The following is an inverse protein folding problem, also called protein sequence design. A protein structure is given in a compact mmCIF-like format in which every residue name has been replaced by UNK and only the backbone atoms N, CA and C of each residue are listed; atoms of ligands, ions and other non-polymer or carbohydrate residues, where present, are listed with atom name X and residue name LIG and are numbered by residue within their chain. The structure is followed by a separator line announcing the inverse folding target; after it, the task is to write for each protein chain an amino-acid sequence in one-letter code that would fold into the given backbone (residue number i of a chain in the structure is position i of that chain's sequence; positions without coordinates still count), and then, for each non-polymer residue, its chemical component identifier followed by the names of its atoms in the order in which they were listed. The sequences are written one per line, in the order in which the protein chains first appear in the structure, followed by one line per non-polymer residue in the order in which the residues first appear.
data_IF_250738363154
#
_entry.id   IF_250738363154
#
_cell.length_a   1.000
_cell.length_b   1.000
_cell.length_c   1.000
_cell.angle_alpha   90.00
_cell.angle_beta   90.00
_cell.angle_gamma   90.00
#
_symmetry.space_group_name_H-M   'P 1'
#
loop_
_entity.id
_entity.type
_entity.pdbx_description
1 polymer ?
#
# COMPACT_ATOMS: atom_id res chain seq x y z
N UNK A 1 -28.02 -11.91 -4.13
CA UNK A 1 -28.18 -11.58 -3.15
C UNK A 1 -27.73 -11.22 -2.11
N UNK A 2 -27.28 -9.98 -1.22
CA UNK A 2 -26.67 -9.80 -0.29
C UNK A 2 -27.71 -10.02 0.91
N UNK A 3 -27.29 -10.80 1.73
CA UNK A 3 -28.44 -11.12 3.49
C UNK A 3 -27.43 -9.66 4.40
N UNK A 4 -28.65 -9.55 4.67
CA UNK A 4 -28.22 -7.82 5.54
C UNK A 4 -29.24 -8.25 6.44
N UNK A 5 -28.99 -7.93 7.87
CA UNK A 5 -30.10 -8.04 9.26
C UNK A 5 -30.44 -7.17 9.11
N UNK A 6 -32.57 -7.27 9.79
CA UNK A 6 -33.69 -6.16 9.09
C UNK A 6 -33.37 -4.75 9.49
N UNK A 7 -32.41 -4.28 10.63
CA UNK A 7 -32.76 -3.09 11.23
C UNK A 7 -32.22 -2.00 10.87
N UNK A 8 -31.00 -2.01 10.30
CA UNK A 8 -29.56 -0.77 10.34
C UNK A 8 -29.01 -0.70 9.04
N UNK A 9 -29.36 -0.66 7.78
CA UNK A 9 -28.67 -0.78 6.46
C UNK A 9 -27.82 0.75 6.32
N UNK A 10 -26.91 1.37 5.82
CA UNK A 10 -26.84 2.20 4.62
C UNK A 10 -27.61 1.82 3.63
N UNK A 11 -28.69 2.19 2.96
CA UNK A 11 -29.31 1.84 1.30
C UNK A 11 -28.10 2.32 0.73
N UNK A 12 -28.18 1.16 -0.26
CA UNK A 12 -27.15 1.07 -1.12
C UNK A 12 -27.53 1.65 -2.38
N UNK A 13 -26.70 3.04 -2.61
CA UNK A 13 -27.18 4.02 -4.17
C UNK A 13 -26.34 3.56 -4.97
N UNK A 14 -26.63 4.04 -5.90
CA UNK A 14 -26.42 4.43 -7.47
C UNK A 14 -24.70 4.86 -6.93
N UNK A 15 -23.60 4.50 -7.54
CA UNK A 15 -22.37 5.47 -7.76
C UNK A 15 -21.69 5.21 -6.27
N UNK A 16 -22.28 3.74 -5.44
CA UNK A 16 -21.35 3.83 -4.30
C UNK A 16 -20.28 2.50 -4.75
N UNK A 17 -19.60 2.95 -3.97
CA UNK A 17 -18.38 1.88 -4.27
C UNK A 17 -18.51 0.86 -3.29
N UNK A 18 -18.50 -0.81 -4.21
CA UNK A 18 -18.51 -1.97 -3.39
C UNK A 18 -17.45 -2.62 -3.52
N UNK A 19 -17.21 -3.56 -2.35
CA UNK A 19 -16.74 -4.91 -2.87
C UNK A 19 -17.14 -6.04 -2.63
N UNK A 20 -17.22 -6.76 -3.64
CA UNK A 20 -18.40 -7.70 -3.07
C UNK A 20 -17.84 -8.86 -3.37
N UNK A 21 -18.34 -9.90 -2.47
CA UNK A 21 -17.55 -11.02 -1.90
C UNK A 21 -19.01 -12.26 -2.08
N UNK A 22 -18.13 -13.20 -3.23
CA UNK A 22 -18.66 -14.36 -3.45
C UNK A 22 -18.15 -15.22 -2.55
N UNK A 23 -19.12 -15.96 -1.99
CA UNK A 23 -18.57 -17.21 -0.96
C UNK A 23 -19.60 -18.30 -1.44
N UNK A 24 -18.92 -19.63 -1.81
CA UNK A 24 -19.50 -20.68 -2.94
C UNK A 24 -19.20 -21.75 -2.02
N UNK A 25 -19.77 -23.05 -1.66
CA UNK A 25 -18.80 -24.10 -1.11
C UNK A 25 -17.53 -24.20 -1.85
N UNK A 26 -17.03 -24.05 -3.18
CA UNK A 26 -15.79 -24.37 -3.76
C UNK A 26 -14.74 -22.41 -4.59
N UNK A 27 -15.73 -21.38 -4.25
CA UNK A 27 -15.39 -20.52 -4.78
C UNK A 27 -15.41 -19.54 -3.99
N UNK A 28 -14.70 -18.23 -3.90
CA UNK A 28 -14.02 -17.32 -3.00
C UNK A 28 -13.70 -16.34 -3.72
N UNK A 29 -14.83 -14.92 -3.92
CA UNK A 29 -13.86 -14.48 -5.11
C UNK A 29 -14.25 -12.45 -4.37
N UNK A 30 -13.16 -11.43 -4.29
CA UNK A 30 -13.73 -10.53 -4.07
C UNK A 30 -13.34 -9.06 -5.22
N UNK A 31 -14.52 -8.20 -5.64
CA UNK A 31 -14.36 -8.00 -6.23
C UNK A 31 -14.67 -5.91 -6.04
N UNK A 32 -13.89 -5.15 -6.41
CA UNK A 32 -14.14 -4.23 -6.33
C UNK A 32 -15.29 -3.21 -7.43
N UNK A 33 -15.95 -2.97 -7.32
CA UNK A 33 -17.25 -1.95 -7.99
C UNK A 33 -17.91 -0.87 -7.62
N UNK A 34 -18.35 -0.48 -8.93
CA UNK A 34 -19.18 0.95 -8.98
C UNK A 34 -20.53 0.45 -8.89
N UNK A 35 -21.70 0.63 -8.04
CA UNK A 35 -22.78 0.44 -8.84
C UNK A 35 -23.52 1.19 -9.33
N UNK A 36 -23.83 0.50 -10.58
CA UNK A 36 -24.55 1.48 -12.04
C UNK A 36 -26.11 1.90 -11.88
N UNK A 37 -26.61 0.64 -11.07
CA UNK A 37 -28.13 0.73 -10.70
C UNK A 37 -28.51 -0.34 -9.64
N UNK A 38 -29.59 0.69 -8.63
CA UNK A 38 -30.26 -0.43 -7.77
C UNK A 38 -31.56 -0.50 -8.31
N UNK A 39 -31.92 -1.96 -8.23
CA UNK A 39 -33.35 -2.12 -8.52
C UNK A 39 -33.92 -2.75 -7.56
N UNK A 40 -34.80 -2.43 -7.15
CA UNK A 40 -35.57 -3.03 -5.73
C UNK A 40 -37.01 -3.90 -6.46
N UNK A 41 -37.31 -4.60 -6.87
CA UNK A 41 -38.47 -5.15 -7.72
C UNK A 41 -39.28 -5.26 -6.08
N UNK A 42 -40.38 -5.46 -6.33
CA UNK A 42 -41.49 -4.85 -5.60
C UNK A 42 -41.98 -6.78 -4.70
N UNK A 43 -41.24 -7.56 -5.55
CA UNK A 43 -41.28 -9.25 -5.66
C UNK A 43 -40.06 -9.73 -4.98
N UNK A 44 -38.84 -9.03 -4.89
CA UNK A 44 -37.50 -10.07 -4.08
C UNK A 44 -37.64 -9.25 -2.81
N UNK A 45 -37.12 -9.71 -1.69
CA UNK A 45 -37.08 -9.05 -0.59
C UNK A 45 -35.98 -8.77 -0.08
N UNK A 46 -34.75 -9.05 -1.37
CA UNK A 46 -33.24 -7.90 -1.62
C UNK A 46 -33.11 -7.23 -2.74
N UNK A 47 -32.25 -6.29 -2.66
CA UNK A 47 -32.20 -5.51 -3.67
C UNK A 47 -31.28 -6.13 -4.31
N UNK A 48 -31.28 -6.00 -6.38
CA UNK A 48 -30.49 -6.37 -7.13
C UNK A 48 -29.55 -5.27 -7.69
N UNK A 49 -27.90 -5.48 -7.40
CA UNK A 49 -27.28 -4.62 -7.91
C UNK A 49 -26.79 -4.97 -9.47
N UNK A 50 -26.85 -4.10 -10.41
CA UNK A 50 -26.53 -3.91 -11.62
C UNK A 50 -24.67 -3.71 -11.48
N UNK A 51 -24.00 -4.27 -12.02
CA UNK A 51 -22.21 -3.88 -12.14
C UNK A 51 -22.33 -4.21 -13.66
N UNK A 52 -20.67 -3.44 -14.21
CA UNK A 52 -20.50 -3.72 -15.82
C UNK A 52 -20.05 -5.00 -15.82
N UNK A 53 -20.62 -5.75 -16.87
CA UNK A 53 -19.80 -7.56 -17.17
C UNK A 53 -18.91 -7.56 -16.97
N UNK A 54 -18.14 -6.40 -17.98
CA UNK A 54 -16.59 -6.28 -18.11
C UNK A 54 -15.57 -6.47 -17.28
N UNK A 55 -15.88 -6.38 -15.88
CA UNK A 55 -15.14 -6.25 -14.67
C UNK A 55 -15.71 -8.02 -13.69
N UNK A 56 -16.61 -8.30 -14.06
CA UNK A 56 -17.62 -8.88 -13.02
C UNK A 56 -16.60 -10.30 -12.57
N UNK A 57 -15.52 -10.39 -13.78
CA UNK A 57 -14.19 -11.84 -13.79
C UNK A 57 -15.64 -13.02 -12.86
N UNK A 58 -15.28 -13.30 -11.54
CA UNK A 58 -15.78 -14.99 -11.39
C UNK A 58 -16.83 -14.98 -10.96
N UNK A 59 -17.58 -13.70 -10.66
CA UNK A 59 -19.27 -12.84 -10.19
C UNK A 59 -19.98 -13.23 -11.30
N UNK A 60 -20.62 -14.20 -11.61
CA UNK A 60 -21.85 -14.83 -12.28
C UNK A 60 -23.04 -13.96 -11.90
N UNK A 61 -24.09 -13.54 -13.28
CA UNK A 61 -25.29 -12.95 -13.04
C UNK A 61 -25.96 -14.17 -11.79
N UNK A 62 -26.69 -13.26 -11.07
CA UNK A 62 -27.74 -14.14 -10.10
C UNK A 62 -27.02 -14.47 -9.10
N UNK A 63 -25.76 -14.77 -8.65
CA UNK A 63 -24.97 -14.79 -7.55
C UNK A 63 -25.34 -14.32 -6.28
N UNK A 64 -25.09 -14.64 -5.31
CA UNK A 64 -25.37 -14.52 -4.20
C UNK A 64 -23.77 -13.97 -3.54
N UNK A 65 -23.95 -12.91 -2.90
CA UNK A 65 -22.54 -12.18 -2.51
C UNK A 65 -22.97 -11.02 -1.37
N UNK A 66 -22.06 -10.95 -0.81
CA UNK A 66 -21.89 -10.01 0.28
C UNK A 66 -21.59 -8.85 0.03
N UNK A 67 -22.19 -7.76 -0.28
CA UNK A 67 -21.32 -6.42 -0.49
C UNK A 67 -21.42 -5.41 0.91
N UNK A 68 -19.92 -5.06 0.72
CA UNK A 68 -19.50 -3.83 1.39
C UNK A 68 -19.08 -2.77 1.00
N UNK A 69 -20.09 -1.51 1.26
CA UNK A 69 -19.30 -0.26 1.33
C UNK A 69 -18.26 0.38 1.53
N UNK A 70 -17.75 0.87 0.56
CA UNK A 70 -16.13 1.16 1.04
C UNK A 70 -15.96 2.77 0.49
N UNK A 71 -14.84 3.39 0.83
CA UNK A 71 -14.14 4.58 0.34
C UNK A 71 -12.86 3.77 0.05
N UNK A 72 -13.31 4.17 -1.61
CA UNK A 72 -11.49 3.42 -2.12
C UNK A 72 -10.44 4.83 -2.13
N UNK A 73 -9.51 4.13 -1.98
CA UNK A 73 -8.28 5.40 -1.70
C UNK A 73 -8.07 5.70 -3.28
N UNK A 74 -7.17 7.18 -3.30
CA UNK A 74 -7.20 7.45 -4.53
C UNK A 74 -5.66 6.64 -4.68
N UNK A 75 -5.63 6.22 -6.01
CA UNK A 75 -4.27 5.59 -6.54
C UNK A 75 -3.47 6.84 -6.73
N UNK A 76 -2.20 6.84 -6.31
CA UNK A 76 -0.92 7.06 -6.39
C UNK A 76 -0.03 6.41 -7.89
N UNK A 77 -0.30 5.80 -7.85
CA UNK A 77 0.58 4.45 -9.13
C UNK A 77 -0.44 3.61 -9.79
N UNK A 78 -0.62 3.55 -11.00
CA UNK A 78 -1.29 2.53 -11.71
C UNK A 78 0.03 1.96 -12.80
N UNK A 79 0.16 0.54 -12.40
CA UNK A 79 0.61 -0.61 -13.59
C UNK A 79 -0.20 -1.14 -14.14
N UNK A 80 -0.49 -1.30 -15.46
CA UNK A 80 -0.78 -1.69 -16.75
C UNK A 80 0.23 -2.15 -17.39
N UNK A 81 -0.58 -4.14 -17.42
CA UNK A 81 0.11 -4.67 -17.94
C UNK A 81 -0.13 -4.89 -19.91
N UNK A 82 0.35 -4.93 -21.06
CA UNK A 82 0.06 -5.10 -22.25
C UNK A 82 0.66 -6.00 -23.21
N UNK A 83 0.05 -6.58 -24.19
CA UNK A 83 0.69 -7.68 -24.76
C UNK A 83 1.65 -6.95 -25.40
N UNK A 84 3.08 -7.75 -25.42
CA UNK A 84 4.45 -7.30 -26.10
C UNK A 84 4.18 -6.78 -27.81
N UNK A 85 3.22 -7.73 -28.43
CA UNK A 85 3.06 -7.03 -30.02
C UNK A 85 2.07 -6.17 -29.91
N UNK A 86 1.88 -5.15 -28.98
CA UNK A 86 1.01 -3.68 -29.06
C UNK A 86 1.87 -3.02 -29.60
N UNK A 87 0.49 -2.39 -30.55
CA UNK A 87 1.35 -0.98 -30.91
C UNK A 87 1.94 -0.05 -30.29
N UNK A 88 1.65 0.02 -28.96
CA UNK A 88 2.08 1.14 -27.78
C UNK A 88 3.30 1.05 -27.45
N UNK A 89 3.94 2.36 -27.10
CA UNK A 89 5.47 1.94 -26.30
C UNK A 89 5.37 2.12 -24.36
N UNK A 90 6.99 1.38 -23.54
CA UNK A 90 6.44 0.99 -22.62
C UNK A 90 6.71 2.86 -21.67
N UNK A 91 6.40 2.99 -21.08
CA UNK A 91 6.74 3.91 -19.86
C UNK A 91 5.48 4.88 -19.29
N UNK A 92 5.63 5.86 -19.29
CA UNK A 92 4.75 6.85 -18.77
C UNK A 92 3.89 7.14 -19.95
N UNK A 93 2.43 6.22 -19.29
CA UNK A 93 0.96 7.15 -20.29
C UNK A 93 -0.10 7.77 -18.97
N UNK A 94 0.38 8.51 -18.47
CA UNK A 94 -0.67 8.97 -17.49
C UNK A 94 -1.19 10.04 -18.37
N UNK A 95 -0.66 11.12 -19.04
CA UNK A 95 -1.49 12.36 -20.01
C UNK A 95 -2.30 11.50 -20.81
N UNK A 96 -2.11 10.27 -20.77
CA UNK A 96 -3.00 10.41 -21.94
C UNK A 96 -3.99 8.84 -21.59
N UNK A 97 -3.83 8.20 -20.64
CA UNK A 97 -4.76 7.26 -20.30
C UNK A 97 -5.81 7.96 -18.98
N UNK A 98 -4.98 8.80 -18.43
CA UNK A 98 -5.50 9.07 -16.62
C UNK A 98 -7.00 9.99 -17.24
N UNK A 99 -6.79 10.76 -18.04
CA UNK A 99 -8.09 11.76 -18.15
C UNK A 99 -9.24 10.93 -18.83
N UNK A 100 -8.94 9.21 -19.07
CA UNK A 100 -10.34 8.93 -19.96
C UNK A 100 -10.70 7.71 -19.00
N UNK A 101 -10.01 7.72 -17.66
CA UNK A 101 -10.18 6.73 -16.93
C UNK A 101 -10.38 7.75 -15.50
N UNK A 102 -10.45 8.75 -15.57
CA UNK A 102 -10.33 9.85 -13.82
C UNK A 102 -11.52 9.53 -13.08
N UNK A 103 -11.67 8.85 -11.91
CA UNK A 103 -12.29 8.04 -11.14
C UNK A 103 -13.02 6.81 -10.91
N UNK A 104 -12.76 6.45 -12.15
CA UNK A 104 -12.57 4.71 -12.64
C UNK A 104 -12.33 3.93 -11.49
N UNK A 105 -12.92 2.73 -10.95
CA UNK A 105 -12.64 2.28 -9.79
C UNK A 105 -11.25 1.08 -10.57
N UNK A 106 -10.25 0.40 -10.07
CA UNK A 106 -9.21 0.17 -11.05
C UNK A 106 -9.28 -1.36 -9.58
N UNK A 107 -9.52 -2.90 -9.84
CA UNK A 107 -8.59 -3.80 -9.05
C UNK A 107 -7.90 -4.48 -9.73
N UNK A 108 -6.88 -5.78 -9.03
CA UNK A 108 -6.00 -6.22 -9.44
C UNK A 108 -6.79 -7.19 -10.48
N UNK A 109 -5.85 -7.64 -11.78
CA UNK A 109 -5.90 -8.20 -12.96
C UNK A 109 -7.89 -7.72 -14.02
N UNK A 110 -7.87 -6.82 -12.93
CA UNK A 110 -9.34 -6.50 -14.15
C UNK A 110 -8.22 -5.90 -15.11
N UNK A 111 -9.47 -6.20 -16.74
CA UNK A 111 -8.72 -5.36 -17.86
C UNK A 111 -9.23 -3.80 -17.76
N UNK A 112 -8.37 -3.28 -18.39
CA UNK A 112 -8.36 -1.92 -18.38
C UNK A 112 -8.32 -1.62 -19.86
N UNK A 113 -9.51 -0.64 -21.03
CA UNK A 113 -9.13 -0.33 -21.88
C UNK A 113 -9.35 1.11 -22.00
N UNK A 114 -8.67 2.03 -23.31
CA UNK A 114 -7.92 3.16 -23.14
C UNK A 114 -7.51 3.20 -24.77
N UNK A 115 -8.29 4.42 -25.46
CA UNK A 115 -7.57 5.11 -26.57
C UNK A 115 -6.37 5.33 -26.67
N UNK A 116 -5.55 5.21 -27.50
CA UNK A 116 -4.40 5.55 -28.09
C UNK A 116 -4.58 5.81 -29.38
N UNK A 117 -3.26 7.04 -29.65
CA UNK A 117 -3.20 7.47 -31.10
C UNK A 117 -2.34 6.68 -32.02
N UNK A 118 -3.11 6.63 -33.00
CA UNK A 118 -2.72 5.51 -34.05
C UNK A 118 -1.32 5.84 -34.67
N UNK A 119 -0.25 5.33 -35.08
CA UNK A 119 1.73 5.54 -34.97
C UNK A 119 1.11 6.06 -36.48
N UNK A 120 0.31 6.27 -37.59
CA UNK A 120 0.09 7.06 -38.55
C UNK A 120 0.06 8.19 -38.63
N UNK A 121 -0.28 8.95 -37.57
CA UNK A 121 -0.36 10.64 -37.23
C UNK A 121 -1.87 10.98 -38.20
N UNK A 122 -2.43 10.68 -38.70
CA UNK A 122 -3.61 10.95 -39.37
C UNK A 122 -4.88 11.00 -38.77
N UNK A 123 -5.10 12.86 -38.28
CA UNK A 123 -5.77 13.46 -37.25
C UNK A 123 -7.16 12.41 -37.22
N UNK A 124 -7.65 12.62 -36.16
CA UNK A 124 -8.80 11.31 -35.39
C UNK A 124 -9.12 9.61 -35.57
N UNK A 125 -7.45 8.92 -35.85
CA UNK A 125 -7.62 7.42 -35.68
C UNK A 125 -6.87 7.10 -34.27
N UNK A 126 -7.78 6.56 -34.05
CA UNK A 126 -7.83 6.14 -32.19
C UNK A 126 -7.70 4.69 -32.28
N UNK A 127 -6.54 3.43 -31.76
CA UNK A 127 -6.72 2.79 -31.49
C UNK A 127 -7.25 2.28 -30.07
N UNK A 128 -8.03 1.30 -29.76
CA UNK A 128 -8.34 0.63 -28.76
C UNK A 128 -7.64 -0.06 -28.22
N UNK A 129 -6.71 0.28 -27.34
CA UNK A 129 -5.77 -0.57 -26.41
C UNK A 129 -6.29 -1.30 -25.14
N UNK A 130 -5.97 -2.76 -24.63
CA UNK A 130 -6.66 -3.29 -23.42
C UNK A 130 -6.08 -3.87 -22.74
N UNK A 131 -5.39 -3.37 -21.99
CA UNK A 131 -4.42 -3.41 -20.87
C UNK A 131 -4.58 -4.53 -19.76
N UNK A 132 -4.51 -5.15 -18.41
CA UNK A 132 -4.63 -5.44 -17.40
C UNK A 132 -3.63 -4.74 -16.22
N UNK A 133 -4.52 -4.55 -15.24
CA UNK A 133 -4.09 -3.76 -14.15
C UNK A 133 -3.12 -4.92 -13.16
N UNK A 134 -1.69 -4.93 -13.04
CA UNK A 134 -1.02 -5.45 -12.22
C UNK A 134 -0.65 -5.26 -10.71
N UNK A 135 -0.58 -4.12 -10.78
CA UNK A 135 -0.50 -3.23 -9.44
C UNK A 135 -0.96 -1.50 -9.13
N UNK A 136 -1.25 -1.38 -8.02
CA UNK A 136 -1.59 -0.08 -7.62
C UNK A 136 -0.57 0.10 -6.37
N UNK A 137 -0.89 1.38 -6.21
CA UNK A 137 -0.30 1.94 -4.42
C UNK A 137 -1.45 3.20 -4.25
N UNK A 138 -2.21 2.96 -3.44
CA UNK A 138 -2.03 2.12 -2.81
C UNK A 138 -2.26 0.73 -2.86
N UNK A 139 -2.66 -0.65 -2.58
CA UNK A 139 -3.43 -1.80 -2.68
C UNK A 139 -4.79 -1.49 -3.01
N UNK A 140 -5.04 -2.49 -4.06
CA UNK A 140 -6.81 -2.21 -4.68
C UNK A 140 -7.43 -2.97 -4.12
N UNK A 141 -8.70 -2.70 -3.71
CA UNK A 141 -9.40 -1.67 -5.06
C UNK A 141 -9.26 -0.10 -4.42
N UNK A 142 -8.77 0.55 -5.88
CA UNK A 142 -8.45 1.82 -5.86
C UNK A 142 -9.30 3.22 -6.84
N UNK A 143 -9.50 4.47 -6.63
CA UNK A 143 -10.35 4.78 -7.59
C UNK A 143 -8.73 5.66 -8.60
N UNK A 144 -8.98 5.84 -9.80
CA UNK A 144 -7.97 6.90 -10.28
C UNK A 144 -8.27 7.83 -10.11
N UNK A 145 -7.27 9.12 -10.00
CA UNK A 145 -7.08 10.62 -9.31
C UNK A 145 -6.90 11.05 -10.28
N UNK A 146 -6.33 12.83 -10.22
CA UNK A 146 -6.18 13.56 -10.99
C UNK A 146 -4.44 13.46 -10.83
N UNK A 147 -4.23 13.08 -9.98
CA UNK A 147 -2.74 12.89 -9.47
C UNK A 147 -1.97 11.54 -9.81
N UNK A 148 -2.68 10.57 -9.88
CA UNK A 148 -2.46 9.16 -10.72
C UNK A 148 -1.38 8.89 -11.61
N UNK A 149 -0.20 8.45 -11.46
CA UNK A 149 0.71 7.98 -12.23
C UNK A 149 0.53 7.45 -12.61
N UNK A 150 -0.06 6.63 -14.20
CA UNK A 150 0.11 5.53 -14.88
C UNK A 150 1.38 4.89 -15.83
N UNK A 151 1.90 4.12 -15.56
CA UNK A 151 3.06 3.18 -16.41
C UNK A 151 2.46 2.24 -17.28
N UNK A 152 2.73 1.94 -17.85
CA UNK A 152 2.73 0.46 -19.17
C UNK A 152 3.89 -0.03 -18.89
N UNK A 153 4.06 -1.62 -19.10
CA UNK A 153 4.47 -2.57 -19.49
C UNK A 153 4.02 -3.33 -20.24
N UNK A 154 4.60 -3.94 -21.51
CA UNK A 154 4.76 -5.07 -22.22
C UNK A 154 5.31 -6.34 -21.24
N UNK A 155 4.59 -7.06 -21.73
CA UNK A 155 4.77 -8.59 -21.34
C UNK A 155 4.10 -9.87 -22.32
N UNK A 156 5.11 -10.91 -22.17
CA UNK A 156 4.80 -11.55 -23.21
C UNK A 156 3.47 -12.37 -22.57
N UNK A 157 3.13 -12.88 -23.68
CA UNK A 157 1.20 -13.66 -23.38
C UNK A 157 1.49 -14.87 -21.65
N UNK A 158 2.11 -15.37 -22.41
CA UNK A 158 2.78 -16.40 -20.80
C UNK A 158 2.66 -15.61 -19.55
N UNK A 159 3.58 -14.90 -19.18
CA UNK A 159 3.59 -13.93 -18.34
C UNK A 159 2.08 -12.97 -18.07
N UNK A 160 1.34 -12.43 -18.87
CA UNK A 160 -0.02 -12.19 -18.83
C UNK A 160 -0.88 -12.98 -18.14
N UNK A 161 -0.60 -14.17 -18.61
CA UNK A 161 -1.46 -15.43 -17.89
C UNK A 161 -1.37 -15.47 -16.29
N UNK A 162 0.04 -15.52 -16.07
CA UNK A 162 0.48 -15.98 -14.59
C UNK A 162 0.00 -14.95 -13.77
N UNK A 163 0.12 -13.36 -14.32
CA UNK A 163 -0.44 -12.39 -13.66
C UNK A 163 -2.02 -12.54 -13.27
N UNK A 164 -2.50 -13.31 -14.36
CA UNK A 164 -3.99 -13.52 -14.43
C UNK A 164 -4.44 -13.94 -13.18
N UNK A 165 -3.90 -15.61 -12.76
CA UNK A 165 -3.51 -16.74 -12.07
C UNK A 165 -2.78 -15.98 -10.73
N UNK A 166 -2.27 -15.30 -10.65
CA UNK A 166 -1.91 -14.51 -9.24
C UNK A 166 -2.87 -13.44 -8.89
N UNK A 167 -3.07 -12.90 -9.60
CA UNK A 167 -4.63 -11.70 -9.37
C UNK A 167 -6.04 -12.32 -8.53
N UNK A 168 -5.89 -13.83 -9.33
CA UNK A 168 -7.40 -14.82 -9.00
C UNK A 168 -7.01 -14.83 -7.22
N UNK A 169 -5.67 -15.27 -7.26
CA UNK A 169 -5.29 -16.22 -5.72
C UNK A 169 -5.54 -14.65 -4.33
N UNK A 170 -5.00 -13.80 -5.44
CA UNK A 170 -5.42 -12.42 -4.21
C UNK A 170 -6.77 -11.99 -4.06
N UNK A 171 -7.22 -11.99 -5.52
CA UNK A 171 -9.21 -11.88 -4.59
C UNK A 171 -9.81 -12.93 -4.29
N UNK A 172 -8.80 -14.17 -3.82
CA UNK A 172 -9.47 -14.95 -3.02
C UNK A 172 -8.91 -15.11 -1.65
N UNK A 173 -7.69 -14.64 -1.52
CA UNK A 173 -7.78 -14.17 -0.20
C UNK A 173 -7.82 -12.84 0.60
N UNK A 174 -8.11 -11.88 -0.44
CA UNK A 174 -8.94 -10.70 -0.15
C UNK A 174 -10.70 -11.19 0.56
N UNK A 175 -10.93 -11.50 -0.28
CA UNK A 175 -12.26 -12.58 0.11
C UNK A 175 -12.23 -13.03 1.25
N UNK A 176 -11.82 -14.39 1.66
CA UNK A 176 -11.39 -14.43 2.76
C UNK A 176 -11.29 -14.00 4.28
N UNK A 177 -10.61 -12.72 4.08
CA UNK A 177 -9.96 -11.80 5.02
C UNK A 177 -11.29 -11.28 4.89
N UNK A 178 -12.09 -10.68 4.26
CA UNK A 178 -13.24 -10.08 4.15
C UNK A 178 -14.33 -11.16 5.06
N UNK A 179 -14.79 -11.96 4.87
CA UNK A 179 -15.44 -12.90 5.35
C UNK A 179 -15.20 -13.39 6.65
N UNK A 180 -14.29 -13.36 7.03
CA UNK A 180 -13.62 -13.39 8.50
C UNK A 180 -13.70 -12.25 9.06
N UNK A 181 -13.81 -10.87 8.57
CA UNK A 181 -14.16 -9.66 9.30
C UNK A 181 -15.63 -9.58 9.41
N UNK A 182 -16.49 -10.13 8.73
CA UNK A 182 -17.60 -9.99 8.66
C UNK A 182 -18.46 -10.88 9.48
N UNK A 183 -17.82 -12.39 9.72
CA UNK A 183 -17.80 -12.91 10.83
C UNK A 183 -17.40 -13.17 11.76
N UNK A 184 -16.48 -12.43 12.26
CA UNK A 184 -16.11 -11.93 13.71
C UNK A 184 -16.62 -10.22 14.11
N UNK A 185 -18.05 -10.04 13.66
CA UNK A 185 -18.52 -8.71 14.22
C UNK A 185 -17.55 -7.90 13.91
N UNK A 186 -17.09 -7.69 13.30
CA UNK A 186 -15.61 -6.19 13.23
C UNK A 186 -16.01 -5.60 11.82
N UNK A 187 -16.19 -5.94 11.00
CA UNK A 187 -17.43 -4.88 10.07
C UNK A 187 -18.57 -3.82 10.97
N UNK A 188 -19.25 -4.12 11.81
CA UNK A 188 -20.29 -3.26 12.32
C UNK A 188 -19.11 -2.68 12.90
N UNK A 189 -17.87 -2.68 13.63
CA UNK A 189 -17.55 -1.91 14.28
C UNK A 189 -16.43 -1.02 13.08
N UNK A 190 -16.06 -1.14 12.59
CA UNK A 190 -15.31 -0.35 11.21
C UNK A 190 -16.07 0.27 10.61
N UNK A 191 -17.69 -0.06 11.02
CA UNK A 191 -18.49 0.59 10.27
C UNK A 191 -19.53 1.73 11.37
N UNK A 192 -19.04 1.32 12.58
CA UNK A 192 -19.37 2.48 13.73
C UNK A 192 -18.12 3.56 13.84
N UNK A 193 -16.99 3.31 13.49
CA UNK A 193 -16.03 4.26 13.06
C UNK A 193 -15.64 5.10 11.86
N UNK A 194 -16.52 4.62 10.65
CA UNK A 194 -16.88 5.22 9.71
C UNK A 194 -17.82 5.88 9.71
N UNK A 195 -18.39 5.65 10.37
CA UNK A 195 -20.06 6.91 10.61
C UNK A 195 -19.75 7.45 11.69
N UNK A 196 -18.42 7.76 12.80
CA UNK A 196 -17.99 9.28 12.91
C UNK A 196 -18.35 8.78 14.90
N UNK A 197 -18.54 7.55 15.13
CA UNK A 197 -18.77 7.47 16.90
C UNK A 197 -17.14 7.37 17.68
N UNK A 198 -16.06 6.94 16.86
CA UNK A 198 -14.73 7.51 17.65
C UNK A 198 -14.01 8.57 17.04
N UNK A 199 -13.18 9.24 17.68
CA UNK A 199 -12.56 10.49 17.12
C UNK A 199 -11.43 10.05 17.09
N UNK A 200 -10.65 10.42 16.01
CA UNK A 200 -8.95 10.30 15.73
C UNK A 200 -8.22 10.82 16.52
N UNK A 201 -7.07 10.43 16.99
CA UNK A 201 -6.11 11.45 17.15
C UNK A 201 -4.25 10.79 16.21
N UNK A 202 -4.10 11.89 15.57
CA UNK A 202 -2.61 11.49 15.16
C UNK A 202 -1.59 12.10 15.49
N UNK A 203 -0.45 11.04 15.80
CA UNK A 203 0.87 11.68 15.80
C UNK A 203 2.45 11.02 15.01
N UNK A 204 2.99 11.96 14.18
CA UNK A 204 4.32 11.74 13.54
C UNK A 204 5.34 11.33 14.42
N UNK A 205 6.15 10.01 14.05
CA UNK A 205 7.63 10.08 14.21
C UNK A 205 8.65 9.96 13.68
N UNK A 206 10.15 9.77 13.95
CA UNK A 206 10.97 10.13 13.18
C UNK A 206 11.83 9.26 13.54
N UNK A 207 12.55 8.09 13.19
CA UNK A 207 13.67 7.45 13.63
C UNK A 207 14.72 6.89 12.74
N UNK A 208 15.86 6.90 13.30
CA UNK A 208 16.84 6.10 12.28
C UNK A 208 17.60 5.21 12.47
N UNK A 209 16.70 4.09 11.45
CA UNK A 209 16.61 2.79 11.94
C UNK A 209 15.84 2.31 10.62
N UNK A 210 16.01 0.59 10.28
CA UNK A 210 15.38 0.33 9.05
C UNK A 210 14.08 0.52 9.27
N UNK A 211 13.20 0.43 8.03
CA UNK A 211 11.67 0.76 8.45
C UNK A 211 10.96 -0.82 8.58
N UNK A 212 11.67 -1.68 7.47
CA UNK A 212 11.14 -2.81 7.97
C UNK A 212 11.33 -3.62 9.16
N UNK A 213 12.78 -3.40 9.65
CA UNK A 213 12.57 -4.07 11.12
C UNK A 213 11.52 -3.35 12.17
N UNK A 214 11.64 -2.06 11.62
CA UNK A 214 11.11 -1.40 12.97
C UNK A 214 9.22 -1.66 12.89
N UNK A 215 8.85 -2.26 11.33
CA UNK A 215 7.16 -2.62 11.82
C UNK A 215 7.20 -4.00 12.09
N UNK A 216 8.35 -4.93 12.14
CA UNK A 216 8.08 -6.42 12.60
C UNK A 216 8.40 -5.78 13.93
N UNK A 217 9.10 -4.95 14.63
CA UNK A 217 9.24 -4.98 16.27
C UNK A 217 8.01 -4.36 16.70
N UNK A 218 7.40 -3.53 16.08
CA UNK A 218 6.47 -2.52 16.40
C UNK A 218 5.12 -3.94 16.68
N UNK A 219 4.90 -4.71 15.62
CA UNK A 219 4.09 -5.72 15.21
C UNK A 219 3.79 -6.80 16.66
N UNK A 220 5.13 -7.06 16.56
CA UNK A 220 5.47 -7.97 17.98
C UNK A 220 5.36 -7.67 19.11
N UNK A 221 5.95 -6.30 19.13
CA UNK A 221 5.46 -5.54 20.68
C UNK A 221 3.66 -5.23 20.57
N UNK A 222 3.48 -4.62 19.68
CA UNK A 222 1.75 -4.53 19.94
C UNK A 222 1.02 -6.02 19.70
N UNK A 223 1.26 -6.97 19.39
CA UNK A 223 0.56 -7.92 19.43
C UNK A 223 0.62 -8.87 21.16
N UNK A 224 1.61 -8.42 21.69
CA UNK A 224 1.99 -9.11 23.08
C UNK A 224 0.39 -8.35 24.03
N UNK A 225 -0.05 -7.18 24.15
CA UNK A 225 -0.93 -5.83 24.32
C UNK A 225 -2.14 -6.20 23.83
N UNK A 226 -2.29 -6.33 22.58
CA UNK A 226 -3.75 -5.87 21.77
C UNK A 226 -3.62 -7.54 20.34
N UNK A 227 -4.93 -6.92 20.00
CA UNK A 227 -5.10 -8.09 19.14
C UNK A 227 -4.84 -7.66 17.42
N UNK A 228 -4.12 -8.22 17.01
CA UNK A 228 -3.60 -7.97 15.24
C UNK A 228 -5.02 -7.93 15.02
N UNK A 229 -5.44 -6.90 13.84
CA UNK A 229 -6.10 -6.76 13.18
C UNK A 229 -5.77 -7.12 12.05
N UNK A 230 -4.85 -6.28 11.11
CA UNK A 230 -5.35 -5.90 9.50
C UNK A 230 -3.64 -5.52 9.84
N UNK A 231 -2.99 -6.34 8.48
CA UNK A 231 -1.49 -6.24 8.17
C UNK A 231 -1.35 -6.19 6.69
N UNK A 232 -0.65 -4.46 6.27
CA UNK A 232 -0.61 -4.33 4.64
C UNK A 232 0.85 -4.25 4.89
N UNK A 233 2.01 -4.73 3.76
CA UNK A 233 3.24 -4.44 4.03
C UNK A 233 3.35 -4.33 2.70
N UNK A 234 4.00 -3.24 2.05
CA UNK A 234 4.83 -2.95 0.58
C UNK A 234 6.54 -2.93 0.60
N UNK A 235 6.93 -3.55 -0.39
CA UNK A 235 8.24 -3.51 -0.30
C UNK A 235 8.52 -2.83 -1.70
N UNK A 236 8.59 -1.88 -1.99
CA UNK A 236 9.45 -1.22 -3.56
C UNK A 236 10.92 -1.47 -4.05
N UNK A 237 10.90 -2.01 -4.74
CA UNK A 237 12.42 -2.03 -5.09
C UNK A 237 12.31 -1.12 -6.44
N UNK A 238 12.95 -0.07 -6.14
CA UNK A 238 13.47 0.93 -7.12
C UNK A 238 13.80 0.65 -8.15
N UNK A 239 13.50 -0.34 -9.36
CA UNK A 239 13.84 -0.30 -10.91
C UNK A 239 14.50 0.45 -11.74
N UNK A 240 15.16 1.37 -11.19
CA UNK A 240 16.00 2.61 -12.26
C UNK A 240 16.97 1.50 -12.74
N UNK A 241 16.65 0.58 -13.52
CA UNK A 241 17.55 -0.39 -14.29
C UNK A 241 17.51 0.20 -15.46
N UNK A 242 17.14 0.78 -16.69
CA UNK A 242 17.44 0.77 -17.88
C UNK A 242 18.41 -0.52 -18.58
N UNK A 243 17.67 -1.41 -19.36
CA UNK A 243 18.65 -2.17 -20.45
C UNK A 243 19.68 -1.66 -21.10
N UNK A 244 21.36 -1.14 -20.61
CA UNK A 244 22.23 -1.15 -21.15
C UNK A 244 23.70 -0.85 -20.91
N UNK A 245 23.23 -0.94 -19.20
CA UNK A 245 24.55 -0.68 -18.82
C UNK A 245 24.56 -1.59 -17.22
N UNK A 246 25.51 -2.15 -17.55
CA UNK A 246 26.26 -2.75 -16.90
C UNK A 246 26.25 -2.71 -15.01
N UNK A 247 25.78 -3.62 -14.50
CA UNK A 247 25.32 -3.49 -12.99
C UNK A 247 26.64 -2.74 -12.25
N UNK A 248 26.74 -1.77 -12.07
CA UNK A 248 27.59 -1.34 -10.69
C UNK A 248 27.06 -1.52 -9.43
N UNK A 249 27.06 -2.68 -8.66
CA UNK A 249 27.15 -2.51 -7.33
C UNK A 249 27.38 -1.35 -6.10
N UNK A 250 26.15 -0.62 -6.15
CA UNK A 250 26.16 0.59 -5.12
C UNK A 250 24.67 0.93 -4.84
N UNK A 251 24.41 0.19 -3.97
CA UNK A 251 22.92 0.65 -3.16
C UNK A 251 21.50 1.18 -4.82
N UNK A 252 20.58 0.02 -3.97
CA UNK A 252 19.39 -0.35 -4.10
C UNK A 252 18.39 -0.10 -3.11
N UNK A 253 18.40 1.61 -3.03
CA UNK A 253 17.32 2.02 -2.15
C UNK A 253 15.90 1.20 -2.15
N UNK A 254 15.88 0.72 -1.19
CA UNK A 254 14.42 -0.19 -1.18
C UNK A 254 13.35 1.01 -0.50
N UNK A 255 12.47 0.99 -0.62
CA UNK A 255 11.39 2.36 -0.19
C UNK A 255 10.30 1.65 0.14
N UNK A 256 10.04 0.89 1.59
CA UNK A 256 9.49 0.36 2.84
C UNK A 256 8.29 1.18 3.15
N UNK A 257 7.12 0.56 3.21
CA UNK A 257 5.39 0.94 3.73
C UNK A 257 4.65 -0.11 4.02
N UNK A 258 4.62 0.07 5.59
CA UNK A 258 3.81 -1.02 5.77
C UNK A 258 2.23 -0.59 6.83
N UNK A 259 1.59 -1.09 6.78
CA UNK A 259 0.30 -0.53 7.52
C UNK A 259 -0.30 -1.95 8.64
N UNK A 260 0.16 -1.69 9.62
CA UNK A 260 -1.01 -2.57 10.88
C UNK A 260 -1.93 -2.07 12.00
N UNK A 261 -2.53 -2.72 12.29
CA UNK A 261 -3.78 -2.19 12.97
C UNK A 261 -4.02 -3.33 13.99
N UNK A 262 -4.16 -2.77 15.36
CA UNK A 262 -4.74 -3.30 16.45
C UNK A 262 -5.94 -2.87 17.42
N UNK A 263 -6.57 -3.84 17.81
CA UNK A 263 -7.64 -3.36 18.99
C UNK A 263 -7.25 -3.80 20.07
N UNK A 264 -8.09 -2.76 21.11
CA UNK A 264 -7.78 -3.32 23.11
C UNK A 264 -9.23 -3.73 23.17
N UNK A 265 -9.64 -4.29 24.12
CA UNK A 265 -10.90 -5.20 24.24
C UNK A 265 -11.10 -4.87 25.71
N UNK A 266 -12.35 -4.53 26.05
CA UNK A 266 -12.94 -4.19 27.43
C UNK A 266 -14.16 -5.24 27.41
N UNK A 267 -14.56 -5.76 27.95
CA UNK A 267 -15.99 -6.81 28.48
C UNK A 267 -16.24 -7.24 27.17
N UNK A 268 -15.21 -7.93 26.58
CA UNK A 268 -15.56 -8.65 24.78
C UNK A 268 -15.64 -7.85 23.73
N UNK A 269 -15.85 -6.54 24.06
CA UNK A 269 -15.95 -5.97 22.77
C UNK A 269 -14.59 -4.66 22.75
N UNK A 270 -14.44 -4.02 21.61
CA UNK A 270 -13.29 -3.42 21.09
C UNK A 270 -13.71 -2.05 21.54
N UNK A 271 -12.79 -1.14 22.44
CA UNK A 271 -12.66 -0.36 22.97
C UNK A 271 -12.15 0.80 22.41
N UNK A 272 -11.10 0.62 21.82
CA UNK A 272 -10.06 1.86 21.30
C UNK A 272 -9.32 1.02 19.97
N UNK A 273 -8.56 2.03 18.89
CA UNK A 273 -7.76 1.34 17.85
C UNK A 273 -6.81 1.86 17.70
N UNK A 274 -5.55 1.17 16.87
CA UNK A 274 -4.41 1.75 17.45
C UNK A 274 -4.03 1.17 15.74
N UNK A 275 -4.07 2.53 15.25
CA UNK A 275 -3.16 2.11 13.19
C UNK A 275 -1.88 2.94 13.10
N UNK A 276 -0.64 2.04 12.60
CA UNK A 276 0.34 2.41 12.82
C UNK A 276 0.69 2.42 11.21
N UNK A 277 1.19 3.39 10.94
CA UNK A 277 1.61 3.63 9.25
C UNK A 277 3.35 3.92 9.27
N UNK A 278 3.99 2.90 9.21
CA UNK A 278 5.60 2.69 8.84
C UNK A 278 5.81 3.29 7.70
N UNK A 279 6.84 4.02 7.22
CA UNK A 279 7.18 4.50 5.79
C UNK A 279 8.16 5.14 5.91
N UNK A 280 9.82 4.55 5.07
CA UNK A 280 10.53 5.27 5.07
C UNK A 280 11.85 4.11 4.10
N UNK A 281 13.10 4.91 4.30
CA UNK A 281 14.03 4.04 3.11
C UNK A 281 15.04 3.39 4.22
N UNK A 282 16.09 2.78 3.37
CA UNK A 282 17.02 2.41 4.75
C UNK A 282 17.93 3.58 5.68
N UNK A 283 18.03 2.91 6.83
CA UNK A 283 18.07 3.97 7.77
C UNK A 283 17.53 5.38 8.16
N UNK A 284 16.40 5.23 7.46
CA UNK A 284 15.05 6.31 7.84
C UNK A 284 13.82 6.35 8.36
N UNK A 285 13.27 5.76 8.74
CA UNK A 285 11.87 5.33 9.34
C UNK A 285 11.05 6.55 9.74
N UNK A 286 10.03 6.97 9.74
CA UNK A 286 8.43 7.66 9.34
C UNK A 286 7.45 6.83 10.18
N UNK A 287 6.66 7.05 10.96
CA UNK A 287 5.59 6.64 11.79
C UNK A 287 4.71 7.66 11.29
N UNK A 288 3.15 7.35 11.53
CA UNK A 288 2.12 8.24 11.72
C UNK A 288 1.40 6.87 12.85
N UNK A 289 1.30 7.22 13.83
CA UNK A 289 0.40 6.35 14.77
C UNK A 289 -0.76 7.12 14.99
N UNK A 290 -1.95 6.66 14.45
CA UNK A 290 -3.75 7.34 14.65
C UNK A 290 -3.99 6.02 15.89
N UNK A 291 -4.94 6.74 16.73
CA UNK A 291 -5.74 6.21 17.96
C UNK A 291 -6.84 6.54 17.42
N UNK A 292 -8.29 5.65 17.71
CA UNK A 292 -9.53 6.12 17.67
C UNK A 292 -9.70 5.75 18.64
N UNK A 293 -10.72 6.17 19.63
CA UNK A 293 -11.65 6.32 20.67
C UNK A 293 -12.61 7.15 21.24
N UNK A 294 -13.83 6.89 21.91
CA UNK A 294 -14.86 7.74 21.98
C UNK A 294 -14.69 8.86 22.08
N UNK A 295 -14.05 9.66 22.20
CA UNK A 295 -13.26 10.87 21.78
C UNK A 295 -12.29 11.51 21.77
N UNK A 296 -11.73 12.63 21.38
CA UNK A 296 -10.60 13.05 21.32
C UNK A 296 -9.66 12.93 22.44
N UNK A 297 -9.97 13.44 23.64
CA UNK A 297 -8.76 13.58 24.84
C UNK A 297 -9.01 11.83 24.97
N UNK A 298 -9.69 10.80 24.97
CA UNK A 298 -9.12 9.33 25.21
C UNK A 298 -8.27 8.97 24.03
N UNK A 299 -8.18 9.26 23.06
CA UNK A 299 -7.50 8.88 21.85
C UNK A 299 -6.15 9.40 22.15
N UNK A 300 -6.44 10.85 22.64
CA UNK A 300 -4.75 11.38 22.73
C UNK A 300 -4.00 11.04 23.98
N UNK A 301 -4.73 10.80 25.56
CA UNK A 301 -3.88 10.47 26.36
C UNK A 301 -3.83 8.89 26.18
N UNK A 302 -4.24 7.92 25.42
CA UNK A 302 -4.10 6.80 25.20
C UNK A 302 -2.59 6.36 24.28
N UNK A 303 -2.85 7.35 23.03
CA UNK A 303 -1.09 7.55 22.29
C UNK A 303 -0.35 8.20 23.59
N UNK A 304 -0.87 9.05 23.97
CA UNK A 304 0.65 9.88 24.77
C UNK A 304 0.88 9.35 25.63
N UNK A 305 -0.09 8.01 26.94
CA UNK A 305 0.79 8.18 28.04
C UNK A 305 1.45 6.58 27.87
N UNK A 306 0.29 6.10 27.28
CA UNK A 306 0.46 4.26 26.93
C UNK A 306 1.35 3.66 25.68
N UNK A 307 1.46 4.76 24.63
CA UNK A 307 1.82 3.80 23.11
C UNK A 307 3.21 4.76 23.23
N UNK A 308 3.15 6.23 23.44
CA UNK A 308 4.62 6.85 23.21
C UNK A 308 5.77 5.84 23.55
N UNK A 309 5.85 5.77 25.18
CA UNK A 309 6.80 5.08 25.30
C UNK A 309 7.47 4.09 25.04
N UNK A 310 6.70 2.91 24.62
CA UNK A 310 6.75 1.68 23.67
C UNK A 310 7.24 1.60 22.74
N UNK A 311 6.55 3.21 21.91
CA UNK A 311 7.23 3.00 20.32
C UNK A 311 9.01 4.17 20.54
N UNK A 312 9.32 4.38 21.46
CA UNK A 312 10.38 5.28 21.48
C UNK A 312 11.20 3.82 22.35
N UNK A 313 10.84 2.63 22.94
CA UNK A 313 12.05 1.63 23.50
C UNK A 313 12.45 1.05 22.00
N UNK A 314 11.09 0.68 21.49
CA UNK A 314 11.74 -0.02 19.94
C UNK A 314 12.73 0.98 19.07
N UNK A 315 12.52 2.19 18.96
CA UNK A 315 13.38 2.86 18.21
C UNK A 315 14.63 3.35 18.57
N UNK A 316 14.66 3.33 20.17
CA UNK A 316 16.31 3.60 21.46
C UNK A 316 16.98 2.38 21.08
N UNK A 317 16.13 0.76 20.80
CA UNK A 317 16.93 -0.01 20.90
C UNK A 317 17.52 -0.58 19.38
N UNK A 318 16.75 -0.05 18.25
CA UNK A 318 17.26 -0.13 16.83
C UNK A 318 17.87 0.76 16.29
N UNK A 319 18.50 1.89 16.72
CA UNK A 319 19.47 3.01 16.32
C UNK A 319 20.47 2.00 15.68
N UNK A 320 20.36 2.37 14.39
CA UNK A 320 22.16 2.23 13.77
C UNK A 320 22.26 2.46 14.40
N UNK A 321 23.72 2.20 15.24
CA UNK A 321 25.17 2.81 15.55
C UNK A 321 25.89 2.95 14.37
N UNK A 322 26.26 4.14 13.58
CA UNK A 322 27.03 4.80 12.90
C UNK A 322 28.10 3.51 12.94
N UNK A 323 28.12 2.36 12.03
CA UNK A 323 29.77 1.87 12.06
C UNK A 323 30.69 3.22 11.97
N UNK A 324 31.60 3.10 13.37
CA UNK A 324 32.92 4.03 13.08
C UNK A 324 33.63 3.02 11.97
N UNK A 325 33.91 3.42 10.95
CA UNK A 325 34.39 3.01 10.52
C UNK A 325 36.07 3.24 10.29
N UNK A 326 37.11 2.37 11.07
CA UNK A 326 38.38 2.49 11.62
C UNK A 326 39.02 2.86 10.91
N UNK A 327 39.26 3.71 10.04
CA UNK A 327 40.32 3.70 9.00
C UNK A 327 42.00 3.48 9.01
N UNK A 328 43.07 2.50 9.53
CA UNK A 328 43.87 2.76 10.25
C UNK A 328 45.33 3.34 8.80
N UNK A 329 45.54 4.52 9.93
CA UNK A 329 46.81 5.07 9.53
C UNK A 329 48.44 3.69 9.29
N UNK A 330 48.86 4.22 7.64
CA UNK A 330 50.08 3.35 7.90
C UNK A 330 51.02 3.27 9.04
N UNK A 331 51.05 3.77 10.27
CA UNK A 331 51.76 4.09 11.59
C UNK A 331 50.44 3.09 12.56
N UNK A 332 49.89 2.17 11.55
CA UNK A 332 49.04 1.36 12.89
C UNK A 332 47.80 2.23 13.69
N UNK A 333 47.62 3.34 13.67
CA UNK A 333 46.65 4.44 14.16
C UNK A 333 45.32 4.53 13.78
N UNK A 334 44.47 3.89 14.27
CA UNK A 334 43.06 4.18 13.74
C UNK A 334 42.63 5.61 13.83
N UNK A 335 42.19 6.23 12.59
CA UNK A 335 42.20 7.26 12.49
C UNK A 335 39.97 7.44 12.76
N UNK A 336 40.07 9.00 13.36
CA UNK A 336 38.22 8.55 13.14
C UNK A 336 37.92 9.98 12.02
N UNK A 337 37.51 9.00 11.34
CA UNK A 337 36.91 9.61 9.57
C UNK A 337 36.05 10.93 9.76
N UNK A 338 35.26 11.20 11.32
CA UNK A 338 34.51 12.52 11.37
C UNK A 338 35.60 13.59 11.22
N UNK A 339 36.52 13.34 11.27
CA UNK A 339 38.13 15.05 11.36
C UNK A 339 38.49 14.80 9.91
N UNK A 340 37.98 14.14 8.97
CA UNK A 340 38.21 14.77 8.00
C UNK A 340 37.55 15.83 7.11
N UNK A 341 38.99 16.76 6.69
CA UNK A 341 38.21 18.02 5.63
C UNK A 341 37.44 17.26 4.57
N UNK A 342 36.84 18.90 3.79
CA UNK A 342 35.68 18.14 2.53
C UNK A 342 36.55 17.58 1.38
N UNK A 343 37.57 17.32 1.31
CA UNK A 343 38.49 16.43 0.34
C UNK A 343 38.77 15.13 0.69
N UNK A 344 38.27 15.36 2.26
CA UNK A 344 38.75 13.75 2.46
C UNK A 344 40.18 13.60 2.99
N UNK A 345 40.62 14.73 3.74
CA UNK A 345 42.09 13.92 4.10
C UNK A 345 41.78 14.41 5.81
N UNK A 346 42.79 13.50 6.33
CA UNK A 346 42.88 13.38 7.43
C UNK A 346 44.10 13.16 8.18
N UNK A 347 44.81 14.24 9.05
CA UNK A 347 46.09 13.84 9.56
C UNK A 347 46.09 13.39 10.76
N UNK A 348 47.27 12.12 10.83
CA UNK A 348 47.23 11.50 11.85
C UNK A 348 47.79 11.91 13.35
N UNK A 349 46.84 12.13 14.06
CA UNK A 349 47.40 12.64 15.26
C UNK A 349 48.65 11.58 16.12
N UNK A 350 48.94 10.53 16.01
CA UNK A 350 50.12 9.82 16.33
C UNK A 350 51.70 10.64 15.68
N UNK A 351 51.62 9.87 13.83
CA UNK A 351 52.64 9.85 13.23
C UNK A 351 52.45 11.57 12.14
N UNK A 352 51.46 12.33 12.36
CA UNK A 352 51.12 13.72 11.48
C UNK A 352 51.15 13.84 10.23
N UNK A 353 51.01 12.23 9.42
CA UNK A 353 51.19 12.08 8.00
C UNK A 353 49.84 12.57 7.61
N UNK A 354 49.65 12.70 6.42
CA UNK A 354 47.99 13.20 6.07
C UNK A 354 47.60 11.37 5.02
N UNK A 355 46.04 11.25 5.65
CA UNK A 355 45.74 10.05 4.97
C UNK A 355 44.49 10.44 4.43
N UNK A 356 44.38 9.72 3.00
CA UNK A 356 42.89 9.86 2.79
C UNK A 356 42.34 8.91 2.52
N UNK A 357 41.02 9.09 3.35
CA UNK A 357 39.73 8.55 3.27
C UNK A 357 39.41 8.15 1.94
N UNK A 358 39.04 6.66 1.68
CA UNK A 358 38.14 6.21 0.49
C UNK A 358 37.49 6.98 0.19
N UNK A 359 37.05 7.22 -0.95
CA UNK A 359 36.00 8.18 -1.80
C UNK A 359 34.32 7.62 -1.89
N UNK A 360 34.41 7.05 -1.62
CA UNK A 360 32.96 5.88 -0.35
C UNK A 360 32.26 6.68 0.57
N UNK A 361 33.92 6.95 1.59
CA UNK A 361 33.37 7.85 2.88
C UNK A 361 33.52 9.37 2.51
N UNK A 362 33.89 9.51 1.55
CA UNK A 362 33.32 11.26 1.65
C UNK A 362 32.67 11.64 1.10
N UNK A 363 31.99 11.94 2.45
CA UNK A 363 30.18 12.56 1.94
C UNK A 363 29.67 12.06 3.00
N UNK A 364 30.01 11.42 4.18
CA UNK A 364 29.17 11.01 5.87
C UNK A 364 29.23 12.61 6.73
N UNK A 365 29.49 13.83 6.20
CA UNK A 365 29.51 14.72 7.15
C UNK A 365 28.59 15.86 6.10
N UNK A 366 27.48 15.68 5.19
CA UNK A 366 26.69 16.87 4.81
C UNK A 366 25.15 16.43 4.62
N UNK A 367 24.59 16.65 5.94
CA UNK A 367 23.30 16.42 6.93
C UNK A 367 22.65 15.69 7.71
#
# INVERSE_FOLDING_TARGET
MIGYPKNQEPEVKKDDLLILILDELNRKSSLGVKVVSVDQYKELEEPTIIIDSRIAGDIAENNYVKGIVINAPKANYLEVIIPDNSGIYEGDWSTTIRPQLLGKICDIGNPIRFSTPTKDGKDDAVDLTEGIINRTIPSPPVKIGQETVIRVFKRSQETINNIKVAALQEKNNRATSYLEELEQKVFELLRELKNGQLEPYSRPYSFKTKPKEFYESLKNLFEQSYILYNEGVYTGEKNDSFEGSAPTTDQQETVFSGTVTFFTKKKGQPDKIIEAQVTGQEGKTKIILTVYAKNKVASMTFLEEQLHNKLFTIGEGMEIETETVAEQCSCGTILDITKANEEGWIKCPSCGLPNRIPVKYRNINLE
#
